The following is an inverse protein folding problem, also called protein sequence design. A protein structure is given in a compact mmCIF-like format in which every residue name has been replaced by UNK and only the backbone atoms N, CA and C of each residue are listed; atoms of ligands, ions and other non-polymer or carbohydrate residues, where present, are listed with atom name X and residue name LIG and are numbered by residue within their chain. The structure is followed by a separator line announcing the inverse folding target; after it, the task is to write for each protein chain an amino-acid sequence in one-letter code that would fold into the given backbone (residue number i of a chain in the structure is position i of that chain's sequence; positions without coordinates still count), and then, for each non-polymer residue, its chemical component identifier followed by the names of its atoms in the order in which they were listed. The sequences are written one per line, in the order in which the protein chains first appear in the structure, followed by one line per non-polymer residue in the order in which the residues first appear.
data_IF_245530912385
#
_entry.id   IF_245530912385
#
_cell.length_a   1.000
_cell.length_b   1.000
_cell.length_c   1.000
_cell.angle_alpha   90.00
_cell.angle_beta   90.00
_cell.angle_gamma   90.00
#
_symmetry.space_group_name_H-M   'P 1'
#
loop_
_entity.id
_entity.type
_entity.pdbx_description
1 polymer ?
#
# COMPACT_ATOMS: atom_id res chain seq x y z
N UNK A 1 -16.13 23.22 -18.57
CA UNK A 1 -14.86 23.49 -18.15
C UNK A 1 -14.65 24.17 -16.59
N UNK A 2 -14.69 23.49 -15.62
CA UNK A 2 -14.11 22.93 -14.38
C UNK A 2 -13.05 23.71 -13.68
N UNK A 3 -12.63 24.61 -13.40
CA UNK A 3 -10.90 25.10 -13.31
C UNK A 3 -10.77 24.75 -12.03
N UNK A 4 -9.79 24.17 -12.02
CA UNK A 4 -8.74 23.85 -11.12
C UNK A 4 -9.14 24.88 -9.87
N UNK A 5 -8.69 24.90 -8.51
CA UNK A 5 -8.66 25.43 -7.70
C UNK A 5 -7.01 26.45 -7.74
N UNK A 6 -6.87 27.43 -7.54
CA UNK A 6 -5.54 28.04 -7.46
C UNK A 6 -5.32 28.06 -5.93
N UNK A 7 -4.53 27.30 -5.64
CA UNK A 7 -3.66 27.24 -4.28
C UNK A 7 -2.02 27.93 -3.82
N UNK A 8 -2.63 29.31 -3.12
CA UNK A 8 -1.29 30.27 -2.49
C UNK A 8 -0.54 29.57 -2.08
N UNK A 9 0.58 29.47 -3.14
CA UNK A 9 1.76 29.50 -2.24
C UNK A 9 2.05 30.32 -1.38
N UNK A 10 2.41 30.30 0.15
CA UNK A 10 3.32 30.63 0.87
C UNK A 10 2.82 30.52 2.13
N UNK A 11 3.69 29.87 2.45
CA UNK A 11 3.81 28.90 4.46
C UNK A 11 5.18 28.33 4.09
N UNK A 12 6.37 28.53 4.20
CA UNK A 12 7.24 27.66 4.73
C UNK A 12 7.83 28.08 6.00
N UNK A 13 7.49 27.05 6.55
CA UNK A 13 7.75 26.93 8.50
C UNK A 13 9.23 26.34 8.60
N UNK A 14 9.79 27.39 8.80
CA UNK A 14 11.48 27.49 9.28
C UNK A 14 11.52 26.55 10.36
N UNK A 15 11.85 25.33 10.38
CA UNK A 15 12.45 24.70 11.63
C UNK A 15 13.74 24.64 11.78
N UNK A 16 13.60 25.87 12.37
CA UNK A 16 15.44 26.30 13.07
C UNK A 16 15.03 27.10 14.28
N UNK A 17 15.42 26.74 15.30
CA UNK A 17 15.85 27.32 16.78
C UNK A 17 14.51 26.63 17.65
N UNK A 18 15.04 25.36 18.74
CA UNK A 18 14.89 25.79 19.83
C UNK A 18 15.78 24.89 20.33
N UNK A 19 17.32 25.17 20.72
CA UNK A 19 18.06 24.48 21.35
C UNK A 19 19.10 25.61 22.51
N UNK A 20 18.32 25.92 23.61
CA UNK A 20 18.99 26.43 24.48
C UNK A 20 19.17 25.73 26.11
N UNK A 21 20.57 25.63 26.38
CA UNK A 21 21.07 25.56 27.25
C UNK A 21 20.11 25.31 29.15
N UNK A 22 19.99 24.47 29.79
CA UNK A 22 19.93 24.42 31.08
C UNK A 22 20.83 23.16 31.98
N UNK A 23 21.74 23.47 32.67
CA UNK A 23 23.13 22.38 33.30
C UNK A 23 22.14 22.15 34.94
N UNK A 24 22.72 20.50 35.32
CA UNK A 24 22.72 20.52 36.52
C UNK A 24 21.48 19.82 37.45
N UNK A 25 21.58 18.46 37.60
CA UNK A 25 20.99 18.04 38.64
C UNK A 25 21.93 16.65 38.50
N UNK A 26 23.15 16.34 38.92
CA UNK A 26 22.88 14.35 39.37
C UNK A 26 21.96 13.95 40.08
N UNK A 27 21.37 12.95 39.73
CA UNK A 27 20.82 11.88 40.81
C UNK A 27 20.92 10.62 39.99
N UNK A 28 21.83 9.43 39.97
CA UNK A 28 21.58 8.48 39.71
C UNK A 28 20.60 7.60 40.07
N UNK A 29 19.46 7.17 39.36
CA UNK A 29 18.51 6.31 39.76
C UNK A 29 18.72 5.37 38.30
N UNK A 30 18.92 4.32 38.21
CA UNK A 30 19.34 3.11 37.38
C UNK A 30 17.64 3.31 36.96
N UNK A 31 17.83 4.06 35.10
CA UNK A 31 16.76 3.90 34.60
C UNK A 31 16.90 2.69 33.66
N UNK A 32 15.79 1.97 34.11
CA UNK A 32 15.61 0.48 33.16
C UNK A 32 15.46 1.40 31.73
N UNK A 33 16.42 1.19 30.77
CA UNK A 33 16.03 1.79 29.29
C UNK A 33 14.92 0.89 28.31
N UNK A 34 13.79 1.13 29.17
CA UNK A 34 12.80 0.81 28.12
C UNK A 34 13.18 1.52 26.78
N UNK A 35 13.69 1.21 25.62
CA UNK A 35 13.62 1.98 24.72
C UNK A 35 12.01 2.06 23.90
N UNK A 36 11.67 2.99 24.11
CA UNK A 36 10.30 3.64 23.68
C UNK A 36 10.26 2.88 21.99
N UNK A 37 9.32 2.28 21.95
CA UNK A 37 9.15 1.70 20.57
C UNK A 37 8.74 2.72 19.69
N UNK A 38 9.31 2.67 18.50
CA UNK A 38 9.68 3.84 17.50
C UNK A 38 8.26 3.78 16.24
N UNK A 39 7.74 4.66 16.37
CA UNK A 39 6.18 4.67 15.90
C UNK A 39 6.27 4.17 14.42
N UNK A 40 5.54 2.97 14.35
CA UNK A 40 5.71 2.47 12.94
C UNK A 40 6.68 1.65 12.49
N UNK A 41 7.21 2.21 10.80
CA UNK A 41 8.58 1.51 10.81
C UNK A 41 9.36 2.68 10.67
N UNK A 42 9.70 3.53 11.63
CA UNK A 42 10.53 4.62 11.71
C UNK A 42 11.72 4.16 12.03
N UNK A 43 11.77 2.82 12.14
CA UNK A 43 13.42 2.22 13.22
C UNK A 43 13.74 1.11 11.42
N UNK A 44 12.90 0.89 10.54
CA UNK A 44 13.19 0.43 9.50
C UNK A 44 13.91 1.25 8.34
N UNK A 45 15.10 1.16 8.41
CA UNK A 45 15.56 2.01 7.78
C UNK A 45 16.89 1.25 6.94
N UNK A 46 16.75 0.25 6.78
CA UNK A 46 17.77 -0.64 6.62
C UNK A 46 17.64 -1.15 4.58
N UNK A 47 18.34 -0.93 3.46
CA UNK A 47 18.06 -1.31 2.20
C UNK A 47 17.09 -2.75 2.77
N UNK A 48 16.67 -2.66 1.27
CA UNK A 48 15.83 -3.94 1.19
C UNK A 48 16.66 -4.63 0.00
N UNK A 49 16.47 -5.83 -0.19
CA UNK A 49 16.85 -6.74 -1.28
C UNK A 49 15.91 -6.70 -2.55
N UNK A 50 16.60 -6.21 -3.29
CA UNK A 50 15.22 -5.68 -4.70
C UNK A 50 15.53 -7.27 -5.60
N UNK A 51 14.32 -7.68 -6.04
CA UNK A 51 14.42 -8.72 -7.27
C UNK A 51 13.59 -8.60 -7.89
N UNK A 52 14.25 -9.04 -9.29
CA UNK A 52 13.54 -8.88 -10.48
C UNK A 52 13.15 -9.95 -11.12
N UNK A 53 11.74 -10.19 -11.37
CA UNK A 53 11.00 -11.62 -11.75
C UNK A 53 10.42 -11.26 -12.98
N UNK A 54 10.79 -12.31 -13.68
CA UNK A 54 10.38 -12.74 -15.25
C UNK A 54 9.22 -13.61 -15.24
N UNK A 55 7.72 -13.29 -15.24
CA UNK A 55 6.91 -13.69 -14.91
C UNK A 55 6.39 -14.47 -16.80
N UNK A 56 6.62 -13.98 -17.91
CA UNK A 56 6.68 -14.11 -19.34
C UNK A 56 7.13 -12.92 -20.29
N UNK A 57 7.71 -13.79 -21.27
CA UNK A 57 7.99 -12.57 -22.36
C UNK A 57 7.67 -10.96 -21.94
N UNK A 58 6.32 -10.39 -21.74
CA UNK A 58 5.72 -9.28 -21.59
C UNK A 58 5.62 -8.88 -20.24
N UNK A 59 5.48 -9.52 -19.27
CA UNK A 59 5.13 -9.04 -17.63
C UNK A 59 6.57 -9.37 -16.45
N UNK A 60 6.70 -8.31 -15.56
CA UNK A 60 8.25 -8.35 -14.98
C UNK A 60 7.66 -7.99 -13.98
N UNK A 61 7.89 -8.50 -12.55
CA UNK A 61 7.95 -7.65 -11.22
C UNK A 61 8.99 -7.04 -10.77
N UNK A 62 9.17 -5.75 -10.49
CA UNK A 62 10.55 -5.46 -9.22
C UNK A 62 9.21 -5.85 -8.00
N UNK A 63 9.89 -5.98 -7.32
CA UNK A 63 9.89 -6.91 -5.49
C UNK A 63 11.05 -6.13 -4.53
N UNK A 64 10.96 -5.61 -3.34
CA UNK A 64 12.21 -5.59 -1.98
C UNK A 64 10.85 -6.28 -1.47
N UNK A 65 11.63 -7.23 -0.69
CA UNK A 65 11.37 -7.59 0.51
C UNK A 65 10.38 -6.76 1.57
N UNK A 66 8.78 -7.13 1.47
CA UNK A 66 8.19 -6.14 2.63
C UNK A 66 7.55 -5.07 1.96
N UNK A 67 8.34 -4.50 1.13
CA UNK A 67 7.91 -3.40 0.11
C UNK A 67 6.82 -2.95 -1.03
N UNK A 68 6.50 -2.58 -0.88
CA UNK A 68 5.13 -2.15 -2.21
C UNK A 68 5.85 -2.75 -3.82
N UNK A 69 5.27 -3.71 -4.45
CA UNK A 69 5.68 -4.06 -5.44
C UNK A 69 5.42 -3.46 -6.52
N UNK A 70 5.91 -3.44 -8.03
CA UNK A 70 5.52 -3.00 -9.16
C UNK A 70 5.48 -3.92 -10.22
N UNK A 71 4.55 -3.81 -10.70
CA UNK A 71 4.33 -4.74 -12.00
C UNK A 71 5.11 -4.06 -13.24
N UNK A 72 5.71 -4.40 -14.45
CA UNK A 72 6.19 -4.05 -15.59
C UNK A 72 5.37 -4.87 -16.60
N UNK A 73 4.49 -4.33 -17.64
CA UNK A 73 3.76 -4.99 -18.76
C UNK A 73 4.39 -4.30 -20.45
N UNK A 74 5.31 -4.73 -20.83
CA UNK A 74 5.89 -4.72 -22.14
C UNK A 74 5.45 -5.23 -23.10
N UNK A 75 4.29 -4.36 -24.35
CA UNK A 75 3.57 -4.56 -24.98
C UNK A 75 4.89 -4.35 -26.16
N UNK A 76 3.64 -4.69 -27.57
CA UNK A 76 4.14 -4.25 -29.35
C UNK A 76 4.89 -2.87 -29.48
N UNK A 77 4.71 -1.92 -29.03
CA UNK A 77 4.79 -0.10 -28.94
C UNK A 77 4.97 0.07 -27.50
N UNK A 78 4.72 0.11 -26.58
CA UNK A 78 4.87 0.81 -25.20
C UNK A 78 4.93 0.01 -24.01
N UNK A 79 5.07 0.59 -23.09
CA UNK A 79 5.33 -0.12 -21.18
C UNK A 79 4.38 0.55 -20.61
N UNK A 80 3.69 -0.91 -19.67
CA UNK A 80 2.84 -0.21 -18.83
C UNK A 80 3.06 -0.30 -17.34
N UNK A 81 2.76 0.43 -16.33
CA UNK A 81 3.35 0.07 -15.10
C UNK A 81 2.26 0.00 -14.23
N UNK A 82 2.31 -1.24 -13.54
CA UNK A 82 1.50 -1.21 -12.10
C UNK A 82 1.97 -1.32 -10.71
N UNK A 83 1.79 0.04 -10.46
CA UNK A 83 1.78 0.82 -9.08
C UNK A 83 3.41 1.43 -9.69
N UNK A 84 3.15 3.11 -9.02
CA UNK A 84 4.36 3.85 -9.63
C UNK A 84 5.31 3.63 -8.17
N UNK A 85 5.75 3.12 -7.34
CA UNK A 85 6.46 3.72 -5.88
C UNK A 85 6.23 4.62 -5.40
N UNK A 86 7.01 5.00 -4.53
CA UNK A 86 6.03 6.39 -3.31
C UNK A 86 7.17 7.26 -3.69
N UNK A 87 8.72 7.41 -4.74
CA UNK A 87 9.06 8.35 -5.37
C UNK A 87 9.46 8.58 -6.52
N UNK A 88 9.50 9.65 -7.29
CA UNK A 88 9.76 9.69 -8.78
C UNK A 88 11.31 9.49 -8.44
N UNK A 89 12.13 9.25 -7.28
CA UNK A 89 13.93 9.03 -7.35
C UNK A 89 13.68 7.34 -7.31
N UNK A 90 12.68 6.76 -6.23
CA UNK A 90 12.46 5.18 -6.34
C UNK A 90 12.15 4.74 -7.61
N UNK A 91 10.99 5.39 -8.47
CA UNK A 91 10.66 5.18 -9.78
C UNK A 91 12.06 5.04 -10.68
N UNK A 92 13.22 5.69 -10.64
CA UNK A 92 14.37 5.29 -11.40
C UNK A 92 14.63 3.76 -11.17
N UNK A 93 14.92 3.19 -10.50
CA UNK A 93 15.15 1.88 -10.21
C UNK A 93 14.33 0.75 -10.33
N UNK A 94 12.91 1.01 -10.97
CA UNK A 94 12.39 0.46 -12.21
C UNK A 94 12.75 0.98 -13.32
N UNK A 95 12.85 1.81 -14.07
CA UNK A 95 13.33 2.57 -14.98
C UNK A 95 14.38 1.91 -15.68
N UNK A 96 15.52 1.76 -14.82
CA UNK A 96 16.41 1.01 -15.21
C UNK A 96 16.44 -0.14 -15.14
N UNK A 97 15.74 -0.89 -14.01
CA UNK A 97 15.19 -2.27 -15.37
C UNK A 97 14.87 -2.65 -16.31
N UNK A 98 13.95 -1.32 -16.65
CA UNK A 98 12.94 -2.23 -18.27
C UNK A 98 14.11 -1.55 -19.06
N UNK A 99 14.85 -0.70 -18.77
CA UNK A 99 16.19 -0.15 -19.82
C UNK A 99 17.14 -1.31 -20.06
N UNK A 100 17.41 -2.45 -19.14
CA UNK A 100 18.18 -3.19 -19.37
C UNK A 100 17.21 -3.97 -20.56
N UNK A 101 16.32 -3.75 -20.55
CA UNK A 101 15.21 -5.04 -21.65
C UNK A 101 15.15 -3.99 -22.92
N UNK A 102 14.35 -2.96 -23.14
CA UNK A 102 13.26 -2.31 -23.78
C UNK A 102 13.90 -0.79 -23.54
N UNK A 103 14.17 -0.16 -25.15
CA UNK A 103 13.94 1.25 -25.15
C UNK A 103 12.60 2.05 -25.45
N UNK A 104 11.51 0.87 -25.87
CA UNK A 104 10.22 1.69 -25.77
C UNK A 104 9.85 2.40 -24.67
N UNK A 105 8.42 3.83 -25.08
CA UNK A 105 7.93 4.65 -24.25
C UNK A 105 7.56 3.76 -23.05
N UNK A 106 7.32 4.09 -21.69
CA UNK A 106 7.31 4.01 -20.58
C UNK A 106 5.44 5.29 -21.04
N UNK A 107 4.42 4.60 -21.12
CA UNK A 107 3.22 4.99 -21.50
C UNK A 107 2.09 5.29 -20.90
N UNK A 108 1.78 4.23 -19.90
CA UNK A 108 1.09 3.66 -19.12
C UNK A 108 1.04 3.41 -17.56
N UNK A 109 0.58 4.57 -16.90
CA UNK A 109 1.27 3.54 -15.05
C UNK A 109 -1.11 3.66 -14.58
N UNK A 110 -0.77 2.37 -13.99
CA UNK A 110 -2.32 2.36 -13.41
C UNK A 110 -1.85 2.18 -12.41
N UNK A 111 -2.75 2.64 -11.65
CA UNK A 111 -2.77 2.91 -9.65
C UNK A 111 -3.75 2.02 -9.68
N UNK A 112 -3.61 0.73 -8.48
CA UNK A 112 -4.38 -0.08 -7.96
C UNK A 112 -5.19 0.18 -7.00
N UNK A 113 -4.86 1.24 -6.50
CA UNK A 113 -5.70 2.12 -5.37
C UNK A 113 -5.03 3.30 -4.68
N UNK A 114 -4.87 3.87 -4.10
CA UNK A 114 -5.03 5.87 -3.85
C UNK A 114 -3.41 5.64 -3.11
N UNK A 115 -3.18 4.59 -2.36
CA UNK A 115 -2.18 5.23 -1.50
C UNK A 115 -0.71 5.43 -1.82
N UNK A 116 -0.24 6.68 -1.01
CA UNK A 116 0.79 7.75 -1.46
C UNK A 116 2.21 6.21 -2.04
N UNK A 117 2.72 5.25 -1.47
CA UNK A 117 3.40 4.63 -0.54
C UNK A 117 3.71 3.69 -2.60
N UNK A 118 2.14 3.80 -2.99
CA UNK A 118 2.45 3.21 -4.34
C UNK A 118 1.99 4.18 -5.95
N UNK A 119 1.30 5.43 -5.25
CA UNK A 119 1.40 6.03 -6.40
C UNK A 119 1.98 7.43 -6.21
N UNK A 120 2.80 8.27 -5.87
CA UNK A 120 3.71 9.42 -5.90
C UNK A 120 5.02 9.36 -6.65
N UNK A 121 5.14 7.98 -7.51
CA UNK A 121 6.36 7.94 -8.43
C UNK A 121 5.93 8.02 -9.34
N UNK A 122 4.76 8.45 -9.85
CA UNK A 122 4.02 8.97 -10.70
C UNK A 122 5.10 9.60 -11.61
N UNK A 123 4.88 10.39 -11.58
CA UNK A 123 5.59 12.01 -11.93
C UNK A 123 7.28 11.21 -12.41
N UNK A 124 8.16 10.42 -11.80
CA UNK A 124 9.02 9.87 -12.91
C UNK A 124 8.99 9.10 -13.61
N UNK A 125 8.21 8.83 -14.20
CA UNK A 125 7.96 8.43 -15.74
C UNK A 125 7.42 9.50 -16.52
N UNK A 126 7.36 10.99 -16.31
CA UNK A 126 7.25 11.72 -17.34
C UNK A 126 7.83 11.45 -18.71
N UNK A 127 9.35 11.80 -18.35
CA UNK A 127 10.58 12.05 -19.07
C UNK A 127 10.44 10.81 -20.14
N UNK A 128 9.50 9.58 -19.82
CA UNK A 128 9.89 8.03 -20.18
C UNK A 128 8.87 7.94 -21.36
N UNK A 129 8.22 9.15 -21.17
CA UNK A 129 6.78 9.22 -22.71
C UNK A 129 5.71 8.82 -22.11
N UNK A 130 5.15 8.96 -20.86
CA UNK A 130 3.92 8.80 -20.02
C UNK A 130 3.11 9.45 -20.30
N UNK A 131 1.83 8.56 -21.17
CA UNK A 131 0.45 9.26 -21.87
C UNK A 131 -0.80 9.31 -21.17
N UNK A 132 -0.55 8.40 -19.93
CA UNK A 132 -2.02 8.53 -19.31
C UNK A 132 -1.69 7.75 -17.81
N UNK A 133 -2.00 8.16 -16.78
CA UNK A 133 -2.32 7.79 -15.34
C UNK A 133 -3.70 7.27 -15.04
N UNK A 134 -3.91 5.65 -15.27
CA UNK A 134 -5.43 5.37 -15.31
C UNK A 134 -5.57 4.76 -13.67
N UNK A 135 -6.82 5.13 -13.43
CA UNK A 135 -7.29 4.57 -12.06
C UNK A 135 -8.45 4.03 -12.00
N UNK A 136 -9.47 3.39 -11.11
CA UNK A 136 -10.84 3.33 -11.24
C UNK A 136 -11.15 4.82 -10.54
N UNK A 137 -12.58 4.99 -10.59
CA UNK A 137 -13.18 6.29 -10.64
C UNK A 137 -13.44 6.29 -9.03
N UNK A 138 -13.19 5.23 -8.12
CA UNK A 138 -13.65 5.24 -7.15
C UNK A 138 -11.94 5.22 -6.23
N UNK A 139 -10.78 4.92 -7.08
CA UNK A 139 -9.35 5.56 -6.39
C UNK A 139 -9.31 7.10 -7.11
N UNK A 140 -10.01 7.53 -7.83
CA UNK A 140 -9.85 8.69 -8.15
C UNK A 140 -10.53 9.92 -7.04
N UNK A 141 -12.25 9.33 -6.65
CA UNK A 141 -13.10 9.86 -5.48
C UNK A 141 -12.00 9.91 -4.06
N UNK A 142 -11.21 8.86 -3.48
CA UNK A 142 -10.26 8.45 -2.83
C UNK A 142 -9.58 9.64 -2.83
N UNK A 143 -8.63 9.59 -3.65
CA UNK A 143 -7.15 10.56 -3.96
C UNK A 143 -8.25 12.52 -3.20
N UNK A 144 -9.62 12.73 -4.34
CA UNK A 144 -10.23 13.61 -3.66
C UNK A 144 -10.41 13.84 -2.39
N UNK A 145 -10.55 12.99 -1.33
CA UNK A 145 -11.37 12.95 -0.07
C UNK A 145 -10.43 13.16 0.68
N UNK A 146 -9.21 12.33 0.57
CA UNK A 146 -8.28 12.02 2.11
C UNK A 146 -6.75 11.93 1.46
N UNK A 147 -6.15 12.03 0.38
CA UNK A 147 -5.27 11.83 -0.61
C UNK A 147 -3.98 12.67 0.43
N UNK A 148 -4.54 14.17 0.66
CA UNK A 148 -3.53 15.02 1.20
C UNK A 148 -3.07 14.44 2.92
N UNK A 149 -4.39 13.65 3.21
CA UNK A 149 -4.24 13.29 4.42
C UNK A 149 -3.11 12.07 4.46
N UNK A 150 -3.24 11.24 3.33
CA UNK A 150 -3.01 10.36 3.48
C UNK A 150 -1.17 10.29 3.15
N UNK A 151 -0.78 10.77 2.48
CA UNK A 151 0.57 11.59 2.25
C UNK A 151 1.43 11.74 3.40
N UNK A 152 0.35 13.24 4.25
CA UNK A 152 1.16 13.28 4.97
C UNK A 152 1.40 12.23 6.48
N UNK A 153 0.43 11.31 6.59
CA UNK A 153 0.17 10.08 7.36
C UNK A 153 2.09 9.14 6.91
N UNK A 154 1.63 8.96 6.17
CA UNK A 154 2.68 7.96 5.09
C UNK A 154 3.95 8.27 4.80
N UNK A 155 4.17 9.33 4.69
CA UNK A 155 5.83 9.89 5.19
C UNK A 155 6.07 10.16 6.46
N UNK A 156 5.00 10.05 7.66
CA UNK A 156 5.39 10.03 8.56
C UNK A 156 5.84 8.44 9.44
N UNK A 157 5.09 7.57 8.43
CA UNK A 157 4.66 6.35 8.59
C UNK A 157 6.51 5.28 8.40
N UNK A 158 6.57 6.15 6.93
CA UNK A 158 7.88 5.12 6.26
C UNK A 158 9.24 6.07 5.92
N UNK A 159 9.51 6.36 6.47
CA UNK A 159 11.14 7.19 5.95
C UNK A 159 11.61 6.61 4.92
N UNK A 160 12.13 5.52 5.34
CA UNK A 160 12.38 4.84 4.03
C UNK A 160 12.06 5.04 2.65
N UNK A 161 11.01 4.27 2.64
CA UNK A 161 10.30 4.62 1.29
C UNK A 161 10.55 6.05 0.88
N UNK A 162 10.03 7.06 1.75
CA UNK A 162 9.55 8.49 1.14
C UNK A 162 11.06 9.14 1.42
N UNK A 163 12.28 8.27 0.70
CA UNK A 163 13.38 9.03 0.96
C UNK A 163 13.18 10.26 -1.03
N UNK A 164 14.07 10.99 -0.48
CA UNK A 164 14.00 12.17 -1.31
C UNK A 164 12.20 12.66 -1.87
N UNK A 165 11.69 13.04 -0.62
CA UNK A 165 10.48 13.15 -0.86
C UNK A 165 10.41 14.51 -1.11
N UNK A 166 10.91 15.44 -1.56
CA UNK A 166 11.21 16.94 -1.58
C UNK A 166 10.95 16.45 -3.23
N UNK A 167 10.83 15.37 -4.28
CA UNK A 167 11.34 15.21 -5.49
C UNK A 167 9.54 14.79 -5.68
N UNK A 168 8.79 14.63 -4.85
CA UNK A 168 7.58 14.58 -5.26
C UNK A 168 6.83 16.05 -5.41
N UNK A 169 5.90 16.11 -6.64
CA UNK A 169 5.55 17.43 -6.60
C UNK A 169 4.12 17.46 -6.30
N UNK A 170 3.85 17.10 -5.27
CA UNK A 170 2.37 16.66 -4.81
C UNK A 170 1.73 15.32 -5.42
N UNK A 171 0.43 15.31 -4.77
CA UNK A 171 -0.32 14.34 -5.06
C UNK A 171 -0.70 13.79 -6.83
N UNK A 172 -0.58 12.59 -6.99
CA UNK A 172 -0.99 11.64 -8.02
C UNK A 172 -2.18 11.64 -8.58
N UNK A 173 -2.46 12.61 -10.11
CA UNK A 173 -3.95 12.49 -10.37
C UNK A 173 -3.88 11.72 -11.76
N UNK A 174 -4.92 10.74 -11.81
CA UNK A 174 -5.20 9.98 -12.52
C UNK A 174 -5.52 10.89 -13.55
N UNK A 175 -5.30 10.19 -14.86
CA UNK A 175 -5.99 11.19 -16.38
C UNK A 175 -7.10 10.68 -16.84
N UNK A 176 -6.99 9.47 -16.73
CA UNK A 176 -7.93 8.24 -17.29
C UNK A 176 -8.21 7.98 -16.01
N UNK A 177 -10.55 7.62 -16.01
CA UNK A 177 -10.69 6.76 -15.00
C UNK A 177 -11.69 5.90 -15.82
N UNK A 178 -11.76 4.87 -15.14
CA UNK A 178 -13.06 3.74 -15.23
C UNK A 178 -13.91 3.50 -14.34
N UNK A 179 -14.93 2.72 -14.55
CA UNK A 179 -15.95 1.50 -13.62
C UNK A 179 -15.80 0.44 -14.28
N UNK A 180 -15.74 -0.43 -13.43
CA UNK A 180 -15.81 -1.78 -13.17
C UNK A 180 -14.56 -2.40 -14.21
N UNK A 181 -14.70 -2.48 -15.57
CA UNK A 181 -13.68 -2.57 -15.96
C UNK A 181 -13.47 -2.54 -17.88
N UNK A 182 -12.01 -2.29 -17.96
CA UNK A 182 -11.31 -1.57 -19.45
C UNK A 182 -10.67 -2.41 -19.61
N UNK A 183 -10.24 -2.78 -21.01
CA UNK A 183 -9.41 -3.24 -21.65
C UNK A 183 -8.23 -2.32 -22.57
N UNK A 184 -7.40 -2.65 -22.84
CA UNK A 184 -6.23 -1.70 -23.16
C UNK A 184 -5.42 -2.56 -24.13
N UNK A 185 -5.15 -2.26 -25.42
CA UNK A 185 -4.32 -2.86 -26.08
C UNK A 185 -2.99 -2.48 -26.02
N UNK A 186 -1.71 -3.19 -26.00
CA UNK A 186 -0.57 -3.05 -25.59
C UNK A 186 -0.05 -3.18 -27.03
N UNK A 187 -0.48 -2.81 -28.20
CA UNK A 187 0.19 -3.60 -29.80
C UNK A 187 -1.22 -4.97 -29.53
N UNK A 188 -0.60 -6.03 -29.15
CA UNK A 188 -1.48 -7.24 -29.52
C UNK A 188 -1.25 -7.52 -28.27
N UNK A 189 -1.01 -7.19 -27.32
CA UNK A 189 -1.27 -7.57 -26.05
C UNK A 189 -2.43 -7.09 -25.22
N UNK A 190 -3.56 -8.12 -24.81
CA UNK A 190 -4.98 -7.29 -24.46
C UNK A 190 -4.30 -7.66 -22.87
N UNK A 191 -4.71 -6.40 -21.99
CA UNK A 191 -4.62 -6.03 -20.59
C UNK A 191 -5.45 -5.58 -20.33
N UNK A 192 -6.47 -6.63 -18.97
CA UNK A 192 -7.48 -5.85 -18.34
C UNK A 192 -7.33 -5.34 -17.44
N UNK A 193 -8.03 -4.10 -17.14
CA UNK A 193 -7.96 -3.21 -15.94
C UNK A 193 -9.20 -3.83 -15.17
N UNK A 194 -9.69 -4.37 -13.97
CA UNK A 194 -10.65 -4.72 -13.21
C UNK A 194 -10.80 -4.44 -11.88
N UNK A 195 -11.85 -3.74 -11.39
CA UNK A 195 -12.54 -3.57 -10.63
C UNK A 195 -12.94 -5.23 -10.17
N UNK A 196 -12.76 -5.74 -9.32
CA UNK A 196 -13.14 -7.52 -8.72
C UNK A 196 -13.84 -7.47 -7.20
N UNK A 197 -14.27 -6.27 -6.69
CA UNK A 197 -14.38 -6.11 -5.56
C UNK A 197 -13.90 -5.10 -4.62
N UNK A 198 -14.32 -4.64 -3.53
CA UNK A 198 -13.81 -3.93 -2.37
C UNK A 198 -12.79 -4.63 -1.35
N UNK A 199 -12.04 -4.51 -0.93
CA UNK A 199 -10.99 -5.22 -0.12
C UNK A 199 -10.20 -4.18 0.69
N UNK A 200 -9.02 -4.00 0.37
CA UNK A 200 -8.01 -3.11 0.55
C UNK A 200 -8.35 -1.91 0.89
N UNK A 201 -8.91 -1.29 0.12
CA UNK A 201 -10.03 -0.16 -0.86
C UNK A 201 -10.91 -0.43 -1.43
N UNK A 202 -11.90 0.97 -1.10
CA UNK A 202 -12.84 1.04 -1.79
C UNK A 202 -13.12 0.92 -3.16
N UNK A 203 -11.62 1.16 -4.02
CA UNK A 203 -10.79 1.77 -5.31
C UNK A 203 -10.16 0.14 -5.62
N UNK A 204 -9.84 -0.79 -5.19
CA UNK A 204 -9.30 -1.75 -5.69
C UNK A 204 -9.39 -2.20 -6.99
N UNK A 205 -8.21 -2.09 -8.04
CA UNK A 205 -8.34 -2.10 -9.26
C UNK A 205 -7.09 -3.57 -9.34
N UNK A 206 -7.36 -4.50 -10.09
CA UNK A 206 -6.40 -5.33 -10.62
C UNK A 206 -5.98 -5.10 -12.12
N UNK A 207 -4.78 -5.61 -12.55
CA UNK A 207 -4.20 -6.06 -14.08
C UNK A 207 -4.29 -7.05 -14.50
N UNK A 208 -4.61 -7.80 -15.32
CA UNK A 208 -4.67 -8.91 -15.55
C UNK A 208 -4.56 -9.06 -17.10
N UNK A 209 -3.52 -10.26 -17.34
CA UNK A 209 -2.94 -10.67 -18.90
C UNK A 209 -3.90 -11.83 -19.06
N UNK A 210 -4.98 -11.56 -19.27
CA UNK A 210 -5.98 -13.36 -20.14
C UNK A 210 -5.17 -14.16 -20.79
N UNK A 211 -4.36 -13.85 -21.54
CA UNK A 211 -3.71 -14.54 -22.68
C UNK A 211 -2.59 -14.77 -22.04
N UNK A 212 -1.97 -15.18 -20.54
CA UNK A 212 -0.39 -15.63 -19.99
C UNK A 212 -1.23 -15.93 -18.53
N UNK A 213 -2.41 -15.66 -18.42
CA UNK A 213 -3.26 -15.89 -16.81
C UNK A 213 -2.11 -15.27 -15.83
N UNK A 214 -2.20 -14.17 -16.24
CA UNK A 214 -0.81 -13.26 -14.84
C UNK A 214 -1.95 -12.03 -14.65
N UNK A 215 -1.62 -12.33 -13.07
CA UNK A 215 -2.25 -11.06 -12.38
C UNK A 215 -1.20 -10.06 -11.46
N UNK A 216 -1.72 -9.00 -11.51
CA UNK A 216 -1.06 -7.83 -10.80
C UNK A 216 -2.29 -7.53 -9.60
N UNK A 217 -2.67 -7.82 -8.64
CA UNK A 217 -3.78 -7.43 -7.82
C UNK A 217 -3.12 -6.31 -6.97
N UNK A 218 -2.48 -5.78 -6.64
CA UNK A 218 -1.98 -5.03 -5.88
C UNK A 218 -2.25 -5.05 -4.19
N UNK A 219 -3.13 -4.63 -3.21
CA UNK A 219 -2.67 -5.30 -2.10
C UNK A 219 -4.25 -5.77 -1.59
N UNK A 220 -4.93 -6.60 -2.83
CA UNK A 220 -5.75 -7.01 -2.58
C UNK A 220 -5.86 -8.45 -2.28
N UNK A 221 -4.24 -9.11 -2.70
CA UNK A 221 -3.15 -9.73 -2.21
C UNK A 221 -1.90 -9.83 -1.64
N UNK A 222 -1.67 -10.11 -0.61
CA UNK A 222 -0.15 -9.46 0.38
C UNK A 222 -0.09 -11.02 0.64
N UNK A 223 1.71 -11.40 0.65
CA UNK A 223 1.75 -12.92 0.76
C UNK A 223 3.58 -12.36 1.40
N UNK A 224 3.66 -13.14 2.42
CA UNK A 224 4.61 -13.26 3.70
C UNK A 224 5.14 -11.37 4.28
N UNK A 225 4.28 -10.85 3.96
CA UNK A 225 4.14 -9.24 4.84
C UNK A 225 2.35 -9.15 5.18
N UNK A 226 2.36 -8.37 6.17
CA UNK A 226 1.49 -8.37 7.24
C UNK A 226 -0.02 -7.06 5.94
N UNK A 227 -0.60 -7.50 5.83
CA UNK A 227 -2.02 -6.54 4.79
C UNK A 227 -2.39 -5.27 5.92
N UNK A 228 -2.15 -4.51 5.37
CA UNK A 228 -2.73 -3.34 5.83
C UNK A 228 -4.17 -3.16 5.56
N UNK A 229 -4.93 -2.76 6.90
CA UNK A 229 -5.85 -3.04 6.84
C UNK A 229 -6.86 -1.80 7.10
N UNK A 230 -6.09 -0.26 7.31
CA UNK A 230 -6.66 0.73 7.93
C UNK A 230 -7.56 1.72 7.09
N UNK A 231 -7.53 0.81 5.86
CA UNK A 231 -8.68 1.62 5.04
C UNK A 231 -9.91 0.37 4.03
N UNK A 232 -9.73 -0.62 5.06
CA UNK A 232 -10.37 -2.08 4.18
C UNK A 232 -11.65 -1.84 4.40
N UNK A 233 -12.52 -3.15 3.55
CA UNK A 233 -13.56 -3.39 3.78
C UNK A 233 -13.91 -4.64 4.50
N UNK A 234 -13.14 -5.27 5.53
CA UNK A 234 -12.97 -6.54 6.00
C UNK A 234 -14.49 -7.28 6.03
N UNK A 235 -15.19 -6.66 6.12
CA UNK A 235 -16.35 -8.12 6.10
C UNK A 235 -16.94 -8.27 4.24
N UNK A 236 -16.30 -7.68 3.68
CA UNK A 236 -16.27 -7.67 1.77
C UNK A 236 -15.06 -8.91 1.52
N UNK A 237 -13.99 -8.23 2.11
CA UNK A 237 -12.36 -8.95 1.30
C UNK A 237 -12.91 -10.05 1.23
N UNK A 238 -13.61 -11.18 1.72
CA UNK A 238 -13.66 -12.67 1.55
C UNK A 238 -14.09 -13.15 0.20
N UNK A 239 -15.38 -11.82 0.24
CA UNK A 239 -16.48 -12.50 -1.43
C UNK A 239 -15.53 -11.81 -2.62
N UNK A 240 -14.45 -10.86 -2.32
CA UNK A 240 -13.87 -10.42 -3.20
C UNK A 240 -12.44 -10.96 -3.70
N UNK A 241 -12.15 -11.98 -2.34
CA UNK A 241 -11.22 -13.08 -2.78
C UNK A 241 -11.59 -14.05 -3.70
N UNK A 242 -12.85 -14.52 -3.23
CA UNK A 242 -14.02 -15.76 -4.11
C UNK A 242 -13.75 -15.34 -5.33
N UNK A 243 -13.93 -13.95 -5.90
CA UNK A 243 -14.17 -13.60 -6.98
C UNK A 243 -12.39 -13.84 -7.51
N UNK A 244 -11.09 -13.00 -6.98
CA UNK A 244 -10.00 -13.69 -8.01
C UNK A 244 -9.49 -15.28 -7.54
N UNK A 245 -10.01 -16.05 -6.37
CA UNK A 245 -9.87 -17.33 -7.20
C UNK A 245 -10.68 -17.70 -8.47
N UNK A 246 -11.90 -17.50 -8.52
CA UNK A 246 -12.61 -17.78 -9.64
C UNK A 246 -12.42 -17.54 -11.20
N UNK A 247 -11.27 -16.42 -11.10
CA UNK A 247 -10.67 -16.03 -12.32
C UNK A 247 -8.92 -17.02 -12.83
N UNK A 248 -9.01 -18.31 -11.69
CA UNK A 248 -7.56 -19.29 -11.89
C UNK A 248 -6.46 -19.04 -12.77
N UNK A 249 -5.73 -17.54 -12.07
CA UNK A 249 -4.05 -17.16 -12.49
C UNK A 249 -3.36 -18.65 -12.32
N UNK A 250 -2.67 -18.66 -13.16
CA UNK A 250 -1.24 -19.67 -13.48
C UNK A 250 -0.29 -18.73 -12.28
N UNK A 251 0.02 -17.42 -12.61
CA UNK A 251 0.64 -16.62 -11.67
C UNK A 251 0.58 -15.21 -11.27
N UNK A 252 1.02 -14.64 -10.06
CA UNK A 252 0.43 -13.31 -9.65
C UNK A 252 1.32 -12.56 -8.54
N UNK A 253 1.16 -11.17 -8.60
CA UNK A 253 2.25 -10.38 -8.34
C UNK A 253 1.62 -10.14 -7.25
N UNK A 254 1.56 -10.30 -6.26
CA UNK A 254 1.17 -9.79 -5.41
C UNK A 254 1.61 -8.11 -4.54
N UNK A 255 0.99 -7.41 -4.26
CA UNK A 255 0.79 -6.18 -3.71
C UNK A 255 2.28 -5.92 -2.80
N UNK A 256 2.42 -6.78 -1.93
CA UNK A 256 3.43 -7.00 -0.68
C UNK A 256 4.11 -8.88 -1.21
N UNK A 257 5.58 -8.88 -0.55
CA UNK A 257 5.96 -10.27 -0.83
C UNK A 257 6.70 -11.10 -2.09
N UNK A 258 6.99 -11.85 -2.37
CA UNK A 258 7.28 -12.59 -3.75
C UNK A 258 6.22 -12.86 -4.37
N UNK A 259 6.94 -12.96 -5.67
CA UNK A 259 5.78 -13.39 -6.71
C UNK A 259 5.54 -14.61 -6.90
N UNK A 260 4.19 -14.96 -7.02
CA UNK A 260 3.58 -16.31 -6.78
C UNK A 260 3.57 -16.63 -8.43
N UNK A 261 4.20 -17.66 -8.57
CA UNK A 261 5.39 -18.31 -10.12
C UNK A 261 4.69 -19.44 -10.37
N UNK A 262 4.09 -19.86 -9.78
CA UNK A 262 2.66 -21.88 -9.97
C UNK A 262 1.02 -21.34 -9.16
N UNK A 263 0.41 -21.97 -9.93
CA UNK A 263 -1.15 -21.98 -9.59
C UNK A 263 -1.59 -22.41 -7.95
N UNK A 264 -0.58 -23.28 -7.70
CA UNK A 264 -0.33 -23.72 -6.41
C UNK A 264 0.18 -21.99 -4.96
N UNK A 265 0.85 -21.65 -5.62
CA UNK A 265 1.69 -20.38 -5.53
C UNK A 265 0.42 -19.35 -5.26
N UNK A 266 -0.40 -19.53 -6.24
CA UNK A 266 -1.11 -17.98 -6.27
C UNK A 266 -2.40 -18.64 -4.95
N UNK A 267 -2.60 -20.02 -4.88
CA UNK A 267 -3.72 -20.51 -4.31
C UNK A 267 -3.43 -20.30 -3.22
N UNK A 268 -2.05 -20.45 -2.45
CA UNK A 268 -1.25 -20.34 -0.81
C UNK A 268 -1.49 -18.62 -0.74
N UNK A 269 -1.10 -18.19 -1.55
CA UNK A 269 -1.21 -16.45 -1.04
C UNK A 269 -3.00 -16.09 -0.96
N UNK A 270 -3.46 -16.63 -2.10
CA UNK A 270 -5.09 -15.96 -1.78
C UNK A 270 -5.26 -16.46 -0.68
N UNK A 271 -4.89 -17.57 0.55
CA UNK A 271 -5.51 -18.26 1.36
C UNK A 271 -5.10 -17.81 2.15
N UNK A 272 -3.01 -17.17 2.00
CA UNK A 272 -3.08 -16.75 3.29
C UNK A 272 -3.11 -14.84 3.38
N UNK A 273 -3.67 -14.56 2.56
CA UNK A 273 -4.43 -13.22 2.34
C UNK A 273 -5.83 -13.11 3.28
N UNK A 274 -7.02 -14.02 3.11
CA UNK A 274 -7.77 -14.93 3.47
C UNK A 274 -8.02 -14.51 4.95
N UNK A 275 -6.58 -16.01 5.45
CA UNK A 275 -6.35 -16.53 6.83
C UNK A 275 -6.14 -15.24 7.71
N UNK A 276 -4.95 -13.97 7.37
CA UNK A 276 -4.86 -12.87 7.80
C UNK A 276 -6.14 -12.29 8.37
N UNK A 277 -6.95 -11.77 7.21
CA UNK A 277 -8.15 -10.54 7.50
C UNK A 277 -9.28 -11.44 8.19
N UNK A 278 -9.30 -13.27 7.75
CA UNK A 278 -10.41 -13.25 8.30
C UNK A 278 -10.11 -13.77 10.07
N UNK A 279 -8.86 -13.71 10.54
CA UNK A 279 -8.72 -14.29 11.80
C UNK A 279 -8.49 -12.54 12.58
N UNK A 280 -8.20 -11.78 11.85
CA UNK A 280 -7.98 -9.82 12.43
C UNK A 280 -9.65 -9.63 12.92
N UNK A 281 -10.23 -10.34 11.51
CA UNK A 281 -11.61 -9.30 12.01
C UNK A 281 -12.90 -10.60 12.92
N UNK A 282 -12.57 -11.45 12.76
CA UNK A 282 -13.28 -12.31 13.59
C UNK A 282 -12.62 -12.28 14.81
N UNK A 283 -11.28 -11.70 15.07
CA UNK A 283 -11.08 -11.49 16.63
C UNK A 283 -11.58 -10.33 17.11
N UNK A 284 -11.66 -9.16 16.54
CA UNK A 284 -11.79 -7.77 16.37
C UNK A 284 -13.86 -8.16 17.29
N UNK A 285 -14.87 -8.58 16.22
CA UNK A 285 -15.70 -9.39 16.13
C UNK A 285 -15.92 -9.62 17.98
N UNK A 286 -15.41 -10.35 18.23
CA UNK A 286 -15.30 -11.17 19.34
C UNK A 286 -15.10 -10.02 19.95
N UNK A 287 -13.86 -9.47 20.18
CA UNK A 287 -13.91 -8.39 21.27
C UNK A 287 -14.96 -7.56 21.59
N UNK A 288 -14.92 -6.66 20.27
CA UNK A 288 -16.41 -5.41 20.56
C UNK A 288 -17.69 -6.37 21.15
N UNK A 289 -18.10 -7.82 20.90
CA UNK A 289 -19.20 -8.18 21.43
C UNK A 289 -19.48 -8.84 23.07
N UNK A 290 -18.18 -8.64 23.35
CA UNK A 290 -17.71 -8.59 24.20
C UNK A 290 -17.12 -7.06 25.37
N UNK A 291 -17.88 -5.70 24.76
CA UNK A 291 -17.35 -5.00 24.95
C UNK A 291 -16.18 -4.46 25.31
N UNK A 292 -15.53 -4.78 24.22
CA UNK A 292 -13.88 -4.09 24.85
C UNK A 292 -13.76 -2.69 24.12
N UNK A 293 -12.81 -2.23 25.02
CA UNK A 293 -12.63 -1.22 23.93
C UNK A 293 -11.06 -1.59 23.05
N UNK A 294 -10.54 -0.38 22.80
CA UNK A 294 -9.66 -0.65 21.66
C UNK A 294 -8.74 -1.15 22.15
N UNK A 295 -8.00 -0.96 23.05
CA UNK A 295 -6.90 -1.37 23.97
C UNK A 295 -6.96 -2.73 24.46
N UNK A 296 -7.90 -3.06 24.79
CA UNK A 296 -8.37 -4.44 25.03
C UNK A 296 -8.33 -5.85 23.83
N UNK A 297 -8.75 -4.99 22.53
CA UNK A 297 -9.33 -5.17 21.46
C UNK A 297 -7.88 -5.87 20.83
N UNK A 298 -6.79 -4.37 21.07
CA UNK A 298 -5.66 -4.67 20.50
C UNK A 298 -5.25 -6.30 21.20
N UNK A 299 -4.86 -6.39 22.75
CA UNK A 299 -4.49 -7.13 23.27
C UNK A 299 -5.12 -8.47 23.28
N UNK A 300 -6.32 -8.71 23.00
CA UNK A 300 -7.43 -9.92 22.60
C UNK A 300 -6.65 -10.31 21.00
N UNK A 301 -7.22 -9.51 20.22
CA UNK A 301 -6.64 -9.60 18.55
C UNK A 301 -4.97 -10.28 17.95
N UNK A 302 -4.06 -9.71 19.05
CA UNK A 302 -2.35 -9.99 19.06
C UNK A 302 -2.22 -11.85 19.75
N UNK A 303 -3.29 -12.00 20.54
CA UNK A 303 -3.26 -13.23 20.97
C UNK A 303 -3.49 -14.82 19.76
N UNK A 304 -4.87 -14.12 18.85
CA UNK A 304 -4.84 -14.74 17.57
C UNK A 304 -3.85 -14.58 16.19
N UNK A 305 -3.33 -13.53 16.57
CA UNK A 305 -2.81 -12.93 15.07
C UNK A 305 -1.02 -13.40 15.11
N UNK A 306 -0.61 -12.98 16.38
CA UNK A 306 0.85 -13.32 16.88
C UNK A 306 1.66 -14.17 16.23
N UNK A 307 0.84 -15.77 16.92
CA UNK A 307 0.86 -16.87 16.36
C UNK A 307 1.21 -17.42 15.30
N UNK A 308 0.22 -16.38 14.34
CA UNK A 308 0.44 -16.89 12.81
C UNK A 308 1.39 -15.51 11.90
N UNK A 309 1.31 -14.89 12.67
CA UNK A 309 1.79 -13.34 11.51
C UNK A 309 2.65 -12.83 12.12
N UNK A 310 3.16 -12.71 13.61
CA UNK A 310 3.85 -12.15 14.45
C UNK A 310 5.32 -11.49 13.52
N UNK A 311 5.82 -12.42 12.61
CA UNK A 311 7.23 -12.92 11.92
C UNK A 311 7.19 -12.10 10.31
N UNK A 312 6.25 -11.54 10.15
CA UNK A 312 5.97 -11.40 8.93
C UNK A 312 6.48 -10.05 8.49
N UNK A 313 6.85 -9.55 7.64
CA UNK A 313 7.47 -7.88 7.08
C UNK A 313 6.10 -7.06 7.51
N UNK A 314 6.66 -5.56 8.11
CA UNK A 314 5.91 -4.91 8.18
C UNK A 314 4.40 -5.13 9.35
N UNK A 315 4.77 -6.27 9.76
CA UNK A 315 3.54 -7.10 10.81
C UNK A 315 3.04 -5.57 12.14
N UNK A 316 4.23 -5.02 13.15
CA UNK A 316 4.15 -4.47 13.92
C UNK A 316 3.52 -2.85 13.69
N UNK A 317 3.93 -2.61 12.08
CA UNK A 317 3.73 -1.76 11.52
C UNK A 317 2.03 -1.56 11.47
N UNK A 318 1.67 -2.51 10.85
CA UNK A 318 0.03 -2.41 10.37
C UNK A 318 -0.71 -3.06 11.58
N UNK A 319 -0.32 -3.32 12.45
CA UNK A 319 -1.38 -4.45 13.45
C UNK A 319 -2.06 -2.84 14.21
N UNK A 320 -1.06 -1.71 14.68
CA UNK A 320 -2.14 -0.94 15.45
C UNK A 320 -3.06 -0.08 14.08
N UNK A 321 -2.77 0.00 13.21
CA UNK A 321 -3.93 0.36 12.17
C UNK A 321 -4.80 -1.07 12.16
N UNK A 322 -4.37 -1.67 11.68
CA UNK A 322 -5.49 -3.05 11.41
C UNK A 322 -6.49 -3.34 12.18
N UNK A 323 -6.13 -3.80 13.40
CA UNK A 323 -7.05 -3.59 15.00
C UNK A 323 -8.11 -2.29 15.20
N UNK A 324 -7.45 -1.18 15.00
CA UNK A 324 -8.31 0.05 15.14
C UNK A 324 -9.15 0.11 13.83
N UNK A 325 -9.07 -0.34 12.75
CA UNK A 325 -10.01 -0.19 11.75
C UNK A 325 -10.99 -1.62 12.04
N UNK A 326 -10.78 -2.79 12.42
CA UNK A 326 -11.32 -3.76 12.29
C UNK A 326 -12.17 -3.66 13.83
N UNK A 327 -11.65 -3.24 14.91
CA UNK A 327 -12.71 -2.35 15.94
C UNK A 327 -13.67 -1.86 15.78
N UNK A 328 -13.37 -0.75 14.61
CA UNK A 328 -14.59 0.16 14.03
C UNK A 328 -15.44 -0.31 12.92
N UNK A 329 -15.18 -1.29 12.24
CA UNK A 329 -15.65 -2.17 11.40
C UNK A 329 -16.77 -2.83 12.25
N UNK A 330 -16.64 -3.44 13.48
CA UNK A 330 -17.05 -4.39 14.35
C UNK A 330 -18.23 -3.50 14.93
N UNK A 331 -17.80 -2.56 15.05
CA UNK A 331 -18.34 -1.60 16.07
C UNK A 331 -19.37 -0.75 15.33
N UNK A 332 -20.01 -0.98 13.90
CA UNK A 332 -20.92 -0.58 12.68
C UNK A 332 -19.93 0.93 12.09
N UNK A 333 -19.08 0.85 12.56
CA UNK A 333 -18.73 2.11 11.11
C UNK A 333 -18.09 1.34 10.19
N UNK A 334 -19.24 1.39 8.88
CA UNK A 334 -18.67 1.08 7.88
C UNK A 334 -17.71 1.73 6.98
N UNK A 335 -17.61 2.77 6.70
CA UNK A 335 -16.70 3.10 6.04
C UNK A 335 -15.35 3.74 6.74
N UNK A 336 -14.11 3.27 6.41
CA UNK A 336 -13.31 3.68 7.00
C UNK A 336 -13.02 5.39 7.26
N UNK A 337 -12.55 5.75 8.62
CA UNK A 337 -12.22 6.77 9.15
C UNK A 337 -11.03 7.52 8.52
N UNK A 338 -10.67 8.53 8.13
CA UNK A 338 -9.24 9.23 7.32
C UNK A 338 -8.55 9.24 8.20
N UNK A 339 -7.46 8.66 8.25
CA UNK A 339 -5.92 8.33 8.64
C UNK A 339 -5.57 9.83 8.39
N UNK A 340 -5.06 10.49 9.50
CA UNK A 340 -4.31 11.86 9.32
C UNK A 340 -2.78 11.79 10.37
N UNK A 341 -2.01 12.36 9.93
CA UNK A 341 -0.71 12.23 10.93
C UNK A 341 -0.84 12.32 12.51
N UNK A 342 -2.06 13.22 12.95
CA UNK A 342 -2.68 13.38 14.11
C UNK A 342 -3.11 12.00 15.11
N UNK A 343 -3.84 11.76 13.98
CA UNK A 343 -4.61 10.29 14.32
C UNK A 343 -4.03 9.34 14.45
N UNK A 344 -2.99 8.97 13.40
CA UNK A 344 -1.89 8.53 13.77
C UNK A 344 -0.99 8.02 15.03
N UNK A 345 -0.67 9.10 15.37
CA UNK A 345 0.58 9.30 16.65
C UNK A 345 -0.54 9.42 18.20
N UNK A 346 -2.08 9.71 17.91
CA UNK A 346 -2.99 9.43 18.88
C UNK A 346 -3.62 8.08 19.01
N UNK A 347 -4.10 7.38 18.21
CA UNK A 347 -4.24 5.96 18.32
C UNK A 347 -2.37 5.36 18.68
N UNK A 348 -1.75 5.79 17.99
CA UNK A 348 -0.15 4.88 18.75
C UNK A 348 0.08 4.92 20.11
N UNK A 349 -0.10 6.04 20.62
CA UNK A 349 -0.24 6.32 21.77
C UNK A 349 -1.11 5.93 22.69
N UNK A 350 -2.47 5.89 22.52
CA UNK A 350 -3.73 5.37 23.36
C UNK A 350 -3.17 3.65 23.38
N UNK A 351 -2.50 3.26 22.58
CA UNK A 351 -1.95 2.01 22.48
C UNK A 351 -1.30 1.08 23.13
N UNK A 352 -0.34 2.23 23.13
CA UNK A 352 1.20 1.67 24.21
C UNK A 352 1.13 2.49 25.77
N UNK A 353 0.23 3.11 25.79
CA UNK A 353 -0.18 3.65 27.14
C UNK A 353 -0.34 2.70 28.37
N UNK A 354 0.61 2.32 29.44
CA UNK A 354 0.57 1.00 30.47
C UNK A 354 -0.75 1.64 31.01
#
# INVERSE_FOLDING_TARGET
MIQAPKFNNNKLIDIRLILSDNPCINNATEQTDMTEKKFASQADLEEKKISWDKLSDNAYAYTAEGDPNTGVIIGDDGVMIVDATATPVAAQGVIKKIREITDKPIKYVVLTHYHDVRVLGASGYKDEGLEQIIASQDTWDLIVERGQQDMDSEIGRFPRLFQAVESVPGLTWPTLTFQGEMTLWLGKLEVKIKQVGRGHTKGDTIVYLPGQKICFSGDLVEFEAACYTGDAYLADWPQTLDNLVAMKFDKLVPGRGPTLMTPEQVQKGLAYTRDFVSTLYKSAQEAVAQGMDLKATMAHTRKAMDPKFGHVFIYEHCLPFDVTRAHDEASGIRDPRIWTAERDQQMWHALQAV
#
